data_IF_009308315748
#
_entry.id   IF_009308315748
#
_cell.length_a   1.000
_cell.length_b   1.000
_cell.length_c   1.000
_cell.angle_alpha   90.00
_cell.angle_beta   90.00
_cell.angle_gamma   90.00
#
_symmetry.space_group_name_H-M   'P 1'
#
loop_
_entity.id
_entity.type
_entity.pdbx_description
1 polymer ?
#
# COMPACT_ATOMS: atom_id res chain seq x y z
N UNK A 1 -31.80 5.85 -8.99
CA UNK A 1 -32.14 4.71 -9.17
C UNK A 1 -31.35 3.69 -8.94
N UNK A 2 -31.33 2.79 -8.00
CA UNK A 2 -30.46 1.60 -7.34
C UNK A 2 -30.08 1.13 -8.42
N UNK A 3 -28.87 0.51 -8.42
CA UNK A 3 -28.00 0.05 -9.78
C UNK A 3 -27.92 -1.75 -9.10
N UNK A 4 -27.71 -2.99 -9.61
CA UNK A 4 -27.25 -3.82 -9.26
C UNK A 4 -26.07 -3.86 -9.14
N UNK A 5 -24.80 -3.94 -8.92
CA UNK A 5 -23.66 -4.14 -9.40
C UNK A 5 -22.85 -5.51 -8.59
N UNK A 6 -22.33 -6.52 -9.62
CA UNK A 6 -21.73 -7.31 -8.78
C UNK A 6 -20.05 -7.12 -8.99
N UNK A 7 -19.58 -7.64 -8.45
CA UNK A 7 -18.27 -7.75 -8.27
C UNK A 7 -17.08 -9.26 -8.02
N UNK A 8 -16.32 -9.20 -8.79
CA UNK A 8 -15.53 -10.18 -8.93
C UNK A 8 -14.36 -10.58 -8.64
N UNK A 9 -14.22 -11.51 -7.47
CA UNK A 9 -12.85 -11.78 -5.90
C UNK A 9 -13.20 -10.49 -5.17
N UNK A 10 -12.47 -10.87 -3.90
CA UNK A 10 -12.76 -10.12 -2.93
C UNK A 10 -11.32 -9.44 -2.34
N UNK A 11 -10.30 -9.29 -3.32
CA UNK A 11 -9.06 -8.27 -2.42
C UNK A 11 -9.25 -6.72 -2.31
N UNK A 12 -8.93 -6.58 -1.62
CA UNK A 12 -8.61 -4.89 -1.14
C UNK A 12 -9.43 -3.93 -2.13
N UNK A 13 -8.86 -3.85 -3.54
CA UNK A 13 -9.67 -2.99 -4.79
C UNK A 13 -11.08 -3.63 -4.67
N UNK A 14 -11.50 -4.77 -4.46
CA UNK A 14 -13.01 -5.23 -4.38
C UNK A 14 -13.70 -4.95 -2.66
N UNK A 15 -13.25 -5.09 -1.93
CA UNK A 15 -13.99 -4.87 -0.94
C UNK A 15 -13.83 -3.10 -1.19
N UNK A 16 -12.89 -2.46 -0.97
CA UNK A 16 -13.33 -1.28 -1.22
C UNK A 16 -14.10 -0.13 -2.13
N UNK A 17 -14.11 -0.58 -3.57
CA UNK A 17 -14.74 -0.52 -3.96
C UNK A 17 -16.68 -0.78 -3.94
N UNK A 18 -16.43 -2.32 -3.18
CA UNK A 18 -18.05 -2.55 -3.03
C UNK A 18 -18.05 -1.60 -1.58
N UNK A 19 -17.59 -1.07 -0.90
CA UNK A 19 -18.17 -0.38 0.62
C UNK A 19 -18.56 1.40 -0.55
N UNK A 20 -17.80 1.58 -1.25
CA UNK A 20 -18.04 3.37 -2.35
C UNK A 20 -19.59 3.15 -2.63
N UNK A 21 -19.92 2.12 -3.51
CA UNK A 21 -20.89 1.61 -4.17
C UNK A 21 -21.99 1.69 -3.28
N UNK A 22 -22.08 0.53 -2.60
CA UNK A 22 -23.00 0.47 -1.03
C UNK A 22 -23.08 1.86 -0.49
N UNK A 23 -22.00 2.51 -0.52
CA UNK A 23 -22.61 4.06 0.24
C UNK A 23 -23.46 4.85 -1.01
N UNK A 24 -22.93 4.74 -2.04
CA UNK A 24 -23.94 5.17 -3.16
C UNK A 24 -24.99 4.86 -3.52
N UNK A 25 -25.91 3.72 -2.59
CA UNK A 25 -27.07 3.09 -2.77
C UNK A 25 -27.25 2.16 -3.25
N UNK A 26 -26.35 1.62 -3.77
CA UNK A 26 -26.37 0.21 -4.85
C UNK A 26 -26.54 -0.75 -4.17
N UNK A 27 -27.29 -1.99 -4.40
CA UNK A 27 -26.94 -3.39 -4.44
C UNK A 27 -26.03 -4.14 -4.74
N UNK A 28 -24.99 -4.63 -3.59
CA UNK A 28 -23.76 -4.80 -4.59
C UNK A 28 -23.56 -6.42 -3.90
N UNK A 29 -22.93 -7.11 -4.38
CA UNK A 29 -22.32 -8.48 -4.29
C UNK A 29 -21.12 -8.89 -4.37
N UNK A 30 -20.48 -9.18 -3.95
CA UNK A 30 -19.20 -9.32 -4.31
C UNK A 30 -18.76 -11.26 -4.36
N UNK A 31 -18.72 -12.02 -5.50
CA UNK A 31 -18.20 -13.28 -5.79
C UNK A 31 -17.01 -13.57 -5.48
N UNK A 32 -16.42 -14.70 -4.72
CA UNK A 32 -15.52 -15.06 -4.39
C UNK A 32 -15.57 -16.34 -4.84
N UNK A 33 -14.15 -16.96 -5.82
CA UNK A 33 -13.85 -18.35 -5.43
C UNK A 33 -13.31 -19.14 -5.01
N UNK A 34 -12.99 -18.83 -3.90
CA UNK A 34 -12.01 -19.27 -2.70
C UNK A 34 -13.17 -19.34 -1.26
N UNK A 35 -12.88 -20.17 -0.46
CA UNK A 35 -13.46 -20.31 0.70
C UNK A 35 -13.14 -19.22 1.78
N UNK A 36 -12.32 -18.65 0.99
CA UNK A 36 -11.79 -17.17 2.70
C UNK A 36 -11.70 -15.86 1.31
N UNK A 37 -11.92 -14.77 1.75
CA UNK A 37 -11.84 -13.42 1.04
C UNK A 37 -10.45 -12.89 1.10
N UNK A 38 -9.94 -12.01 0.56
CA UNK A 38 -8.62 -11.06 0.71
C UNK A 38 -7.69 -10.97 -0.09
N UNK A 39 -7.93 -12.28 -1.37
CA UNK A 39 -7.26 -11.97 -2.53
C UNK A 39 -5.79 -12.15 -2.05
N UNK A 40 -5.01 -11.62 -2.35
CA UNK A 40 -3.88 -11.60 -2.46
C UNK A 40 -3.00 -11.60 -0.89
N UNK A 41 -4.14 -10.81 0.13
CA UNK A 41 -3.61 -10.88 1.59
C UNK A 41 -4.41 -11.89 2.48
N UNK A 42 -4.81 -12.92 1.72
CA UNK A 42 -5.55 -14.15 2.40
C UNK A 42 -4.71 -14.60 3.84
N UNK A 43 -5.45 -15.34 4.04
CA UNK A 43 -4.54 -16.13 5.42
C UNK A 43 -4.72 -18.25 4.93
N UNK A 44 -3.86 -18.79 5.45
CA UNK A 44 -3.42 -19.94 5.51
C UNK A 44 -3.74 -20.30 6.63
N UNK A 45 -4.17 -21.32 6.68
CA UNK A 45 -4.60 -22.22 8.12
C UNK A 45 -4.46 -23.92 7.65
N UNK A 46 -3.50 -24.64 8.44
CA UNK A 46 -3.09 -25.81 7.43
C UNK A 46 -2.48 -26.02 9.17
N UNK A 47 -2.74 -27.27 9.73
CA UNK A 47 -2.28 -28.06 10.51
C UNK A 47 -2.17 -27.36 11.97
N UNK A 48 -3.25 -26.70 12.36
CA UNK A 48 -3.37 -25.62 13.81
C UNK A 48 -2.11 -24.47 13.70
N UNK A 49 -1.22 -24.36 12.46
CA UNK A 49 -0.88 -23.23 11.82
C UNK A 49 -1.65 -22.14 11.32
N UNK A 50 -1.09 -21.28 11.43
CA UNK A 50 -1.82 -19.83 10.64
C UNK A 50 -0.69 -18.72 10.16
N UNK A 51 -0.93 -18.20 8.79
CA UNK A 51 0.29 -17.66 8.06
C UNK A 51 -0.80 -16.67 7.45
N UNK A 52 -0.08 -15.84 7.43
CA UNK A 52 -0.33 -14.35 6.28
C UNK A 52 0.19 -14.44 5.25
N UNK A 53 -0.99 -14.67 4.00
CA UNK A 53 -0.01 -14.79 2.71
C UNK A 53 -0.13 -13.47 1.92
N UNK A 54 1.10 -13.34 1.52
CA UNK A 54 1.06 -11.53 1.00
C UNK A 54 1.68 -10.76 1.53
N UNK A 55 0.66 -9.48 1.81
CA UNK A 55 1.38 -7.91 2.75
C UNK A 55 1.83 -8.87 4.12
N UNK A 56 3.23 -8.02 4.52
CA UNK A 56 3.64 -8.44 6.25
C UNK A 56 4.08 -7.07 6.37
N UNK A 57 3.74 -6.19 5.72
CA UNK A 57 4.19 -4.49 6.60
C UNK A 57 2.93 -4.25 6.16
N UNK A 58 2.78 -3.08 7.46
CA UNK A 58 2.07 -2.32 7.48
C UNK A 58 2.20 -0.56 6.92
N UNK A 59 2.52 -0.19 5.79
CA UNK A 59 2.60 1.13 5.76
C UNK A 59 1.60 2.35 5.71
N UNK A 60 1.82 3.97 5.10
CA UNK A 60 0.62 4.57 5.09
C UNK A 60 -0.61 4.09 5.56
N UNK A 61 -0.16 4.32 7.43
CA UNK A 61 -1.41 4.08 8.05
C UNK A 61 -2.86 4.99 7.08
N UNK A 62 -2.14 6.37 7.00
CA UNK A 62 -2.51 7.27 6.67
C UNK A 62 -4.20 7.14 5.67
N UNK A 63 -3.60 6.40 4.45
CA UNK A 63 -4.24 6.09 3.36
C UNK A 63 -5.80 4.96 4.24
N UNK A 64 -5.31 4.28 5.15
CA UNK A 64 -6.21 3.38 5.80
C UNK A 64 -7.32 3.89 6.71
N UNK A 65 -6.45 5.24 7.13
CA UNK A 65 -7.48 5.74 8.56
C UNK A 65 -8.36 7.29 7.13
N UNK A 66 -7.75 7.52 6.19
CA UNK A 66 -8.69 8.05 5.32
C UNK A 66 -10.13 7.10 4.73
N UNK A 67 -9.61 5.87 4.04
CA UNK A 67 -10.65 4.90 3.64
C UNK A 67 -12.08 4.93 5.00
N UNK A 68 -11.18 4.77 6.20
CA UNK A 68 -12.54 4.25 6.75
C UNK A 68 -13.04 5.79 7.56
N UNK A 69 -12.28 6.98 7.37
CA UNK A 69 -13.04 8.50 7.61
C UNK A 69 -14.22 8.26 6.48
N UNK A 70 -14.17 8.52 5.20
CA UNK A 70 -14.97 8.51 4.65
C UNK A 70 -16.69 7.62 4.77
N UNK A 71 -16.34 6.83 6.05
CA UNK A 71 -17.80 6.05 6.24
C UNK A 71 -17.55 6.64 7.96
N UNK A 72 -17.35 7.36 8.19
CA UNK A 72 -17.14 7.74 9.85
C UNK A 72 -16.67 6.91 10.96
N UNK A 73 -15.89 6.48 10.15
CA UNK A 73 -14.90 5.16 11.25
C UNK A 73 -13.57 5.30 11.21
N UNK A 74 -12.82 4.41 12.10
CA UNK A 74 -11.41 4.66 12.39
C UNK A 74 -11.05 2.79 12.08
N UNK A 75 -9.48 2.64 11.50
CA UNK A 75 -9.23 2.07 11.82
C UNK A 75 -9.30 0.96 13.13
N UNK A 76 -9.10 1.59 14.56
CA UNK A 76 -9.45 1.45 15.64
C UNK A 76 -10.10 0.85 16.52
N UNK A 77 -11.45 1.12 14.95
CA UNK A 77 -13.05 0.84 15.71
C UNK A 77 -12.69 -1.10 15.33
N UNK A 78 -12.05 -1.24 14.39
CA UNK A 78 -12.05 -2.63 14.18
C UNK A 78 -10.73 -3.20 14.04
N UNK A 79 -9.50 -2.87 14.12
CA UNK A 79 -8.65 -3.60 14.51
C UNK A 79 -7.17 -2.48 15.38
N UNK A 80 -6.70 -3.52 16.16
CA UNK A 80 -5.56 -2.69 17.53
C UNK A 80 -4.30 -2.76 16.01
N UNK A 81 -3.39 -1.56 15.63
CA UNK A 81 -2.32 -0.99 15.21
C UNK A 81 -1.08 -0.75 15.91
N UNK A 82 0.02 -1.60 15.79
CA UNK A 82 0.74 -1.37 17.17
C UNK A 82 2.53 -0.74 15.98
N UNK A 83 2.93 0.36 16.27
CA UNK A 83 3.87 0.87 15.65
C UNK A 83 5.43 -0.42 15.88
N UNK A 84 6.19 -0.55 15.27
CA UNK A 84 7.37 -1.54 15.32
C UNK A 84 8.54 -1.08 16.49
N UNK A 85 9.10 -0.79 16.86
CA UNK A 85 9.97 -0.62 17.86
C UNK A 85 11.03 -1.47 18.39
N UNK A 86 12.10 -2.05 17.42
CA UNK A 86 12.50 -1.26 16.25
C UNK A 86 11.29 -1.58 14.93
N UNK A 87 11.80 -1.06 13.78
CA UNK A 87 10.77 -1.13 12.77
C UNK A 87 11.45 -2.16 12.16
N UNK A 88 12.30 -2.45 11.94
CA UNK A 88 13.10 -3.68 10.98
C UNK A 88 14.70 -3.63 11.04
N UNK A 89 14.97 -5.32 11.05
CA UNK A 89 16.29 -5.37 10.44
C UNK A 89 16.84 -5.80 8.89
N UNK A 90 17.33 -5.00 8.77
CA UNK A 90 18.36 -5.56 6.97
C UNK A 90 19.42 -6.24 7.39
N UNK A 91 19.72 -7.34 6.53
CA UNK A 91 20.77 -8.30 7.26
C UNK A 91 21.64 -8.67 5.47
N UNK A 92 23.14 -8.01 6.04
CA UNK A 92 23.52 -8.66 4.03
C UNK A 92 24.69 -9.67 4.25
N UNK A 93 24.55 -10.33 5.77
CA UNK A 93 25.19 -11.46 6.08
C UNK A 93 24.49 -11.87 7.42
N UNK A 94 24.94 -13.30 7.90
CA UNK A 94 24.62 -13.72 8.57
C UNK A 94 24.62 -13.23 9.91
N UNK A 95 25.53 -12.13 10.26
CA UNK A 95 25.86 -11.24 11.67
C UNK A 95 25.97 -10.34 11.33
N UNK A 96 26.11 -9.96 9.75
CA UNK A 96 26.26 -8.51 9.40
C UNK A 96 24.75 -7.89 9.19
N UNK A 97 24.29 -7.07 9.94
CA UNK A 97 22.99 -6.14 9.48
C UNK A 97 23.00 -5.22 10.07
N UNK A 98 21.94 -4.37 9.73
CA UNK A 98 21.47 -2.42 10.30
C UNK A 98 20.05 -2.71 10.84
N UNK A 99 19.85 -2.24 12.08
CA UNK A 99 18.77 -1.71 12.52
C UNK A 99 18.26 -0.77 11.91
N UNK A 100 16.92 -0.78 11.89
CA UNK A 100 16.19 0.56 11.31
C UNK A 100 14.85 1.08 12.52
N UNK A 101 15.27 1.88 13.29
CA UNK A 101 14.71 2.64 14.41
C UNK A 101 13.14 3.09 13.63
N UNK A 102 12.00 2.89 14.82
CA UNK A 102 10.65 3.88 14.51
C UNK A 102 10.68 4.99 14.38
N UNK A 103 11.98 5.69 14.49
CA UNK A 103 12.21 7.29 13.88
C UNK A 103 13.25 8.20 13.10
N UNK A 104 12.84 9.20 12.49
CA UNK A 104 13.94 9.63 11.46
C UNK A 104 15.08 10.10 12.27
N UNK A 105 15.28 10.66 13.63
CA UNK A 105 16.08 11.13 14.17
C UNK A 105 17.12 10.06 14.28
N UNK A 106 16.53 8.80 14.89
CA UNK A 106 18.04 7.64 15.23
C UNK A 106 17.95 6.76 14.06
N UNK A 107 17.01 6.54 12.96
CA UNK A 107 17.81 6.26 11.43
C UNK A 107 19.02 7.28 10.45
N UNK A 108 18.91 8.64 10.50
CA UNK A 108 19.85 9.49 10.28
C UNK A 108 21.47 9.16 11.21
N UNK A 109 20.97 9.14 12.37
CA UNK A 109 22.07 8.50 13.48
C UNK A 109 22.88 7.50 12.95
N UNK A 110 21.68 6.35 12.65
CA UNK A 110 22.52 5.08 11.97
C UNK A 110 22.96 4.92 11.10
N UNK A 111 22.93 6.01 9.71
CA UNK A 111 22.84 6.46 8.29
C UNK A 111 24.75 7.09 8.99
N UNK A 112 24.89 8.15 9.38
CA UNK A 112 25.85 8.66 9.86
C UNK A 112 26.83 7.96 10.38
N UNK A 113 26.49 7.03 11.12
CA UNK A 113 27.91 5.64 12.41
C UNK A 113 28.35 5.25 11.03
N UNK A 114 27.36 4.92 9.70
CA UNK A 114 27.89 4.16 8.30
C UNK A 114 28.76 4.74 7.50
N UNK A 115 28.41 5.68 7.47
CA UNK A 115 29.11 6.64 6.02
C UNK A 115 28.77 8.23 6.65
N UNK A 116 30.22 8.92 6.95
CA UNK A 116 29.71 10.08 7.59
C UNK A 116 29.60 11.13 6.47
N UNK A 117 28.55 12.19 6.87
CA UNK A 117 28.37 13.55 6.28
C UNK A 117 26.46 12.71 5.50
N UNK A 118 25.99 11.22 5.33
CA UNK A 118 25.17 10.56 5.43
C UNK A 118 23.63 10.71 5.78
N UNK A 119 24.24 11.24 7.29
CA UNK A 119 22.73 11.58 8.33
C UNK A 119 22.05 12.58 7.45
N UNK A 120 23.15 13.63 6.76
CA UNK A 120 22.53 15.12 6.15
C UNK A 120 21.97 15.13 5.09
N UNK A 121 22.65 14.01 3.94
CA UNK A 121 22.09 13.04 2.96
C UNK A 121 20.54 13.17 2.79
N UNK A 122 21.03 11.86 3.79
CA UNK A 122 19.26 11.22 4.58
C UNK A 122 18.12 12.43 4.75
N UNK A 123 18.52 13.27 5.60
CA UNK A 123 17.26 14.54 6.12
C UNK A 123 16.59 15.28 4.87
N UNK A 124 17.86 15.85 3.76
CA UNK A 124 17.47 16.16 2.65
C UNK A 124 16.78 15.30 1.33
N UNK A 125 17.41 14.41 1.67
CA UNK A 125 16.38 13.09 0.65
C UNK A 125 14.82 12.78 0.98
N UNK A 126 14.77 12.37 2.43
CA UNK A 126 13.51 12.61 3.05
C UNK A 126 13.11 13.95 3.11
N UNK A 127 13.46 14.61 3.22
CA UNK A 127 12.57 16.03 2.90
C UNK A 127 11.99 16.22 1.24
N UNK A 128 12.65 15.21 0.34
CA UNK A 128 11.96 15.53 -0.71
C UNK A 128 10.90 14.23 -1.43
N UNK A 129 11.56 13.20 -0.40
CA UNK A 129 10.52 12.33 -0.29
C UNK A 129 8.87 12.35 0.37
N UNK A 130 9.16 13.12 1.72
CA UNK A 130 7.85 13.88 2.02
C UNK A 130 7.08 14.58 0.83
N UNK A 131 7.85 15.81 0.21
CA UNK A 131 6.95 16.35 -1.06
C UNK A 131 6.53 15.48 -1.96
N UNK A 132 7.02 14.59 -2.28
CA UNK A 132 6.76 13.83 -3.60
C UNK A 132 5.49 12.90 -2.79
N UNK A 133 5.37 12.24 -1.50
CA UNK A 133 4.39 11.84 -0.81
C UNK A 133 3.27 12.98 -1.13
N UNK A 134 3.50 13.76 -0.34
CA UNK A 134 1.94 14.71 -0.39
C UNK A 134 1.43 15.14 -1.14
N UNK A 135 2.07 14.73 -2.44
CA UNK A 135 1.82 14.76 -3.99
C UNK A 135 1.14 13.67 -4.64
N UNK A 136 1.99 12.87 -4.42
CA UNK A 136 1.12 11.24 -4.81
C UNK A 136 -0.22 10.89 -4.37
N UNK A 137 0.40 10.66 -2.92
CA UNK A 137 -1.07 10.06 -1.56
C UNK A 137 -2.17 10.51 -1.23
N UNK A 138 -2.30 12.56 -1.71
CA UNK A 138 -3.07 13.19 -1.12
C UNK A 138 -3.77 13.70 -2.11
N UNK A 139 -2.78 13.48 -3.71
CA UNK A 139 -3.25 14.19 -4.50
C UNK A 139 -3.91 13.19 -6.07
N UNK A 140 -2.63 13.25 -6.00
CA UNK A 140 -2.33 11.96 -8.02
C UNK A 140 -3.10 10.79 -8.01
N UNK A 141 -3.07 9.79 -6.62
CA UNK A 141 -3.59 8.22 -6.56
C UNK A 141 -5.17 8.35 -6.75
N UNK A 142 -5.83 9.29 -6.00
CA UNK A 142 -7.44 9.37 -6.12
C UNK A 142 -7.80 10.16 -7.12
N UNK A 143 -7.64 10.32 -8.55
CA UNK A 143 -7.52 10.95 -9.88
C UNK A 143 -7.92 9.81 -10.67
N UNK A 144 -9.01 9.75 -11.60
CA UNK A 144 -9.56 8.45 -11.97
C UNK A 144 -8.73 7.76 -12.84
N UNK A 145 -7.31 8.21 -13.35
CA UNK A 145 -6.60 7.57 -13.94
C UNK A 145 -6.93 7.00 -15.45
N UNK A 146 -7.93 8.12 -16.31
CA UNK A 146 -8.21 8.46 -17.60
C UNK A 146 -7.54 8.48 -18.72
N UNK A 147 -6.52 9.64 -18.18
CA UNK A 147 -5.42 10.59 -19.23
C UNK A 147 -3.75 10.68 -18.57
N UNK A 148 -3.33 10.01 -18.62
CA UNK A 148 -1.80 10.48 -18.89
C UNK A 148 -1.28 11.88 -18.36
N UNK A 149 -2.40 13.36 -18.94
CA UNK A 149 -2.53 14.18 -19.10
C UNK A 149 -2.98 14.69 -17.11
N UNK A 150 -3.67 13.59 -16.58
CA UNK A 150 -4.31 14.09 -14.78
C UNK A 150 -2.41 14.08 -14.20
N UNK A 151 -1.76 13.51 -14.83
CA UNK A 151 -0.55 13.95 -13.94
C UNK A 151 0.41 15.16 -13.99
N UNK A 152 -0.09 15.90 -14.61
CA UNK A 152 0.32 17.47 -15.45
C UNK A 152 -0.60 18.28 -14.49
N UNK A 153 0.28 18.43 -13.24
CA UNK A 153 0.03 19.67 -12.43
C UNK A 153 1.21 20.77 -12.21
N UNK A 154 1.13 21.91 -11.51
CA UNK A 154 1.77 22.70 -11.27
C UNK A 154 2.77 22.11 -10.44
N UNK A 155 2.22 21.49 -9.55
CA UNK A 155 3.76 20.37 -8.59
C UNK A 155 4.54 19.50 -8.85
N UNK A 156 3.95 18.43 -10.11
CA UNK A 156 4.18 17.61 -10.74
C UNK A 156 5.10 18.57 -11.53
N UNK A 157 4.90 19.47 -12.72
CA UNK A 157 5.54 20.22 -13.87
C UNK A 157 6.81 20.44 -12.60
N UNK A 158 7.03 21.10 -11.22
CA UNK A 158 8.57 21.41 -10.89
C UNK A 158 9.28 20.12 -10.70
N UNK A 159 8.72 19.05 -10.33
CA UNK A 159 8.91 17.56 -10.34
C UNK A 159 9.31 16.62 -11.25
N UNK A 160 9.89 17.84 -12.65
CA UNK A 160 9.54 17.15 -13.82
C UNK A 160 10.89 16.13 -14.15
N UNK A 161 12.03 16.09 -13.77
CA UNK A 161 13.03 15.77 -13.40
C UNK A 161 13.43 14.94 -13.28
N UNK A 162 12.46 14.37 -11.76
CA UNK A 162 12.26 13.19 -10.69
C UNK A 162 11.69 12.08 -11.64
N UNK A 163 10.92 12.82 -12.44
CA UNK A 163 9.66 11.47 -13.66
C UNK A 163 10.99 10.74 -14.97
N UNK A 164 12.19 11.91 -15.38
CA UNK A 164 13.49 11.21 -16.02
C UNK A 164 14.76 10.83 -15.32
N UNK A 165 14.45 10.86 -14.16
CA UNK A 165 15.54 10.40 -13.24
C UNK A 165 15.14 9.05 -12.66
N UNK A 166 16.39 8.33 -12.14
CA UNK A 166 15.23 6.92 -11.33
C UNK A 166 16.17 7.00 -9.98
N UNK A 167 15.35 6.19 -9.01
CA UNK A 167 15.86 5.76 -7.56
C UNK A 167 17.28 5.35 -8.15
N UNK A 168 17.75 4.57 -8.50
CA UNK A 168 18.77 3.84 -8.67
C UNK A 168 19.96 5.56 -8.57
N UNK A 169 19.81 6.16 -9.42
CA UNK A 169 20.54 7.02 -9.88
C UNK A 169 21.02 8.13 -8.71
N UNK A 170 19.39 8.89 -8.18
CA UNK A 170 19.51 9.71 -7.34
C UNK A 170 19.97 8.83 -5.89
N UNK A 171 19.53 7.91 -5.57
CA UNK A 171 20.55 7.20 -4.37
C UNK A 171 22.11 7.30 -4.44
N UNK A 172 22.29 6.32 -5.48
CA UNK A 172 23.87 6.05 -5.92
C UNK A 172 24.72 7.77 -5.84
N UNK A 173 23.78 9.03 -6.41
CA UNK A 173 24.15 9.89 -6.24
C UNK A 173 24.47 10.35 -4.63
N UNK A 174 23.93 10.59 -3.83
CA UNK A 174 23.88 11.04 -2.31
C UNK A 174 24.72 10.24 -1.70
N UNK A 175 24.71 8.64 -1.68
CA UNK A 175 24.97 7.17 -0.59
C UNK A 175 25.80 6.45 -1.97
N UNK A 176 26.96 6.46 -0.97
CA UNK A 176 28.45 5.44 -1.06
C UNK A 176 28.23 4.45 -0.69
N UNK A 177 28.50 4.04 0.73
CA UNK A 177 28.08 2.63 1.45
C UNK A 177 26.93 1.91 0.72
N UNK A 178 26.99 0.36 0.00
CA UNK A 178 26.53 -0.30 -0.45
C UNK A 178 25.03 -0.72 0.40
N UNK A 179 25.28 -0.82 1.55
CA UNK A 179 24.32 -1.20 2.51
C UNK A 179 23.03 0.09 3.07
N UNK A 180 23.65 1.11 2.92
CA UNK A 180 23.22 2.57 2.72
C UNK A 180 22.25 2.77 1.37
N UNK A 181 22.55 2.19 0.32
CA UNK A 181 22.54 2.22 -1.00
C UNK A 181 21.01 0.93 -0.99
N UNK A 182 21.47 0.02 -0.75
CA UNK A 182 20.30 -0.92 -0.55
C UNK A 182 19.28 -0.78 -0.03
N UNK A 183 19.16 -0.41 1.42
CA UNK A 183 17.84 -0.02 2.36
C UNK A 183 17.19 1.09 1.46
N UNK A 184 17.86 2.11 0.85
CA UNK A 184 16.90 3.21 -0.33
C UNK A 184 16.48 2.63 -0.88
N UNK A 185 17.26 2.06 -1.78
CA UNK A 185 16.79 1.12 -2.94
C UNK A 185 15.52 0.01 -3.00
N UNK A 186 15.69 -0.36 -1.76
CA UNK A 186 14.91 -1.54 -1.11
C UNK A 186 13.01 -1.18 -1.56
N UNK A 187 12.55 -0.20 -1.40
CA UNK A 187 11.35 -0.10 -1.55
C UNK A 187 10.06 -0.29 -2.68
N UNK A 188 11.50 -0.07 -3.66
CA UNK A 188 10.31 0.18 -4.94
C UNK A 188 10.54 -1.36 -5.15
N UNK A 189 11.15 -2.59 -4.24
CA UNK A 189 10.75 -4.13 -4.85
C UNK A 189 9.23 -4.28 -4.68
N UNK A 190 8.03 -3.38 -3.93
CA UNK A 190 7.06 -3.55 -3.59
C UNK A 190 6.40 -3.20 -4.49
N UNK A 191 6.85 -2.21 -5.51
CA UNK A 191 6.19 -2.19 -7.12
C UNK A 191 6.45 -3.11 -7.69
N UNK A 192 7.01 -4.61 -7.68
CA UNK A 192 7.51 -5.32 -8.18
C UNK A 192 8.64 -4.68 -9.51
N UNK A 193 9.10 -3.84 -9.17
CA UNK A 193 9.83 -2.63 -10.18
C UNK A 193 11.39 -2.40 -9.55
N UNK A 194 12.49 -2.58 -10.88
CA UNK A 194 13.54 -2.62 -10.14
C UNK A 194 14.61 -1.06 -10.14
N UNK A 195 15.10 -0.41 -8.82
CA UNK A 195 15.41 0.82 -8.91
C UNK A 195 15.83 1.38 -9.91
N UNK A 196 16.53 0.94 -10.95
CA UNK A 196 17.01 1.22 -12.65
C UNK A 196 15.84 1.60 -13.21
N UNK A 197 14.55 1.87 -12.92
CA UNK A 197 13.24 0.99 -14.03
C UNK A 197 12.22 2.33 -13.26
N UNK A 198 12.48 2.66 -12.19
CA UNK A 198 11.23 3.34 -11.31
C UNK A 198 12.03 4.63 -11.02
N UNK A 199 11.48 5.68 -11.99
CA UNK A 199 11.14 7.16 -11.69
C UNK A 199 11.81 7.60 -10.06
N UNK A 200 12.76 8.68 -10.04
CA UNK A 200 12.98 8.69 -8.75
C UNK A 200 11.79 9.69 -7.62
N UNK A 201 10.65 10.21 -8.53
CA UNK A 201 9.60 10.68 -7.73
C UNK A 201 9.07 9.03 -6.68
N UNK A 202 9.29 8.33 -6.83
CA UNK A 202 9.03 6.70 -6.07
C UNK A 202 9.80 7.25 -5.15
N UNK A 203 10.83 7.43 -5.00
CA UNK A 203 11.06 8.06 -3.06
C UNK A 203 10.26 8.20 -2.28
N UNK A 204 9.21 9.12 -2.19
CA UNK A 204 8.07 9.41 -1.97
C UNK A 204 7.27 7.34 -0.88
N UNK A 205 8.05 6.30 -1.17
CA UNK A 205 8.05 4.94 -0.48
C UNK A 205 8.90 5.23 0.67
N UNK A 206 9.89 5.96 0.31
CA UNK A 206 10.98 6.02 1.40
C UNK A 206 10.40 6.46 2.24
N UNK A 207 9.69 7.58 2.39
CA UNK A 207 8.75 8.71 3.26
C UNK A 207 7.83 7.57 3.90
N UNK A 208 6.73 7.18 3.19
CA UNK A 208 6.14 6.17 3.53
C UNK A 208 6.77 4.70 4.87
N UNK A 209 8.01 4.42 4.54
CA UNK A 209 8.54 3.78 5.46
C UNK A 209 9.15 4.24 6.60
N UNK A 210 10.51 5.55 6.66
CA UNK A 210 10.88 5.72 7.45
C UNK A 210 10.36 7.48 7.97
N UNK A 211 9.61 8.04 7.47
CA UNK A 211 8.52 8.91 7.92
C UNK A 211 7.16 8.61 8.75
N UNK A 212 6.85 7.92 8.02
CA UNK A 212 5.48 7.19 8.80
C UNK A 212 5.29 5.66 9.48
N UNK A 213 6.87 5.19 9.59
CA UNK A 213 7.30 4.47 10.15
C UNK A 213 6.39 3.06 9.68
N UNK A 214 6.73 2.00 10.35
CA UNK A 214 6.13 0.32 9.99
C UNK A 214 5.11 -0.06 11.17
N UNK A 215 4.56 -0.80 10.72
CA UNK A 215 3.35 -1.26 11.58
C UNK A 215 2.64 -2.41 11.52
N UNK A 216 2.34 -3.30 12.33
CA UNK A 216 1.90 -4.58 12.49
C UNK A 216 0.10 -4.70 13.04
N UNK A 217 -0.78 -4.97 12.60
CA UNK A 217 -2.16 -5.11 13.19
C UNK A 217 -1.73 -5.98 13.97
N UNK A 218 -2.00 -6.28 15.43
CA UNK A 218 -1.79 -7.20 16.52
C UNK A 218 -2.17 -8.70 16.30
N UNK A 219 -3.12 -8.87 15.79
CA UNK A 219 -3.94 -10.35 15.07
C UNK A 219 -3.52 -10.64 13.72
N UNK A 220 -2.20 -10.37 13.37
CA UNK A 220 -1.91 -10.10 11.67
C UNK A 220 -2.27 -9.59 10.20
N UNK A 221 -1.69 -8.92 9.26
CA UNK A 221 -2.00 -8.48 8.28
C UNK A 221 -4.11 -8.55 7.97
N UNK A 222 -4.10 -10.33 8.12
CA UNK A 222 -5.67 -10.24 7.47
C UNK A 222 -7.14 -9.94 8.52
N UNK A 223 -6.34 -8.78 9.57
CA UNK A 223 -7.34 -8.40 10.18
C UNK A 223 -7.69 -7.11 9.60
N UNK A 224 -7.08 -6.71 9.10
CA UNK A 224 -7.55 -5.39 7.59
C UNK A 224 -8.21 -5.91 7.01
N UNK A 225 -8.22 -7.00 6.51
CA UNK A 225 -9.35 -7.70 5.72
C UNK A 225 -11.03 -8.25 5.66
N UNK A 226 -10.49 -8.50 7.42
CA UNK A 226 -12.09 -8.67 7.79
C UNK A 226 -12.42 -7.72 8.30
N UNK A 227 -11.92 -5.90 8.84
CA UNK A 227 -12.01 -4.27 9.17
C UNK A 227 -12.90 -4.09 7.53
N UNK A 228 -12.33 -4.68 6.49
CA UNK A 228 -13.13 -4.02 5.20
C UNK A 228 -14.03 -4.92 5.13
N UNK A 229 -14.31 -6.37 5.27
CA UNK A 229 -15.56 -7.37 4.93
C UNK A 229 -16.44 -6.64 6.24
N UNK A 230 -16.10 -6.68 7.23
CA UNK A 230 -17.05 -6.07 8.82
C UNK A 230 -17.72 -4.81 7.73
N UNK A 231 -16.77 -4.32 7.79
CA UNK A 231 -17.39 -2.33 6.99
C UNK A 231 -18.29 -2.55 5.80
N UNK A 232 -18.14 -3.28 4.80
CA UNK A 232 -18.39 -3.79 3.65
C UNK A 232 -20.48 -4.34 4.05
N UNK A 233 -20.78 -5.42 5.46
CA UNK A 233 -21.66 -5.79 5.86
C UNK A 233 -22.17 -5.07 5.82
N UNK A 234 -22.23 -3.89 7.34
CA UNK A 234 -22.02 -3.27 7.54
C UNK A 234 -23.39 -2.23 6.47
N UNK A 235 -22.97 -1.74 5.35
CA UNK A 235 -22.91 -1.17 4.33
C UNK A 235 -24.17 -1.67 3.77
N UNK A 236 -24.20 -3.35 3.66
CA UNK A 236 -25.38 -4.29 3.31
C UNK A 236 -25.02 -4.88 2.05
N UNK A 237 -23.44 -4.78 1.91
CA UNK A 237 -22.91 -5.65 0.88
C UNK A 237 -23.01 -7.02 0.94
N UNK A 238 -23.21 -8.00 -0.08
CA UNK A 238 -23.43 -9.44 0.03
C UNK A 238 -21.94 -9.80 -0.31
N UNK A 239 -21.57 -11.22 0.23
CA UNK A 239 -20.12 -11.58 -0.18
C UNK A 239 -20.63 -12.94 -0.47
N UNK A 240 -20.49 -13.69 -1.50
CA UNK A 240 -20.81 -15.02 -1.69
C UNK A 240 -19.29 -15.84 -1.94
N UNK A 241 -18.62 -16.82 -0.95
CA UNK A 241 -17.18 -17.06 -1.07
C UNK A 241 -18.35 -19.06 -1.93
N UNK A 242 -16.92 -19.32 -2.19
CA UNK A 242 -16.54 -20.53 -2.92
C UNK A 242 -17.58 -20.47 -4.13
N UNK A 243 -17.89 -19.14 -4.66
CA UNK A 243 -18.66 -18.87 -6.18
C UNK A 243 -18.11 -18.51 -6.86
N UNK A 244 -17.10 -19.72 -7.99
CA UNK A 244 -16.36 -19.12 -9.03
C UNK A 244 -16.90 -18.47 -10.24
N UNK A 245 -17.41 -17.16 -10.66
CA UNK A 245 -17.87 -16.80 -11.58
C UNK A 245 -17.04 -17.47 -12.80
N UNK A 246 -17.02 -17.92 -13.78
CA UNK A 246 -16.98 -18.16 -15.10
C UNK A 246 -16.77 -17.66 -16.42
N UNK A 247 -18.17 -16.46 -16.33
CA UNK A 247 -18.54 -16.03 -17.41
C UNK A 247 -19.39 -14.70 -16.89
N UNK A 248 -19.26 -13.81 -17.78
CA UNK A 248 -20.24 -12.57 -17.84
C UNK A 248 -21.13 -12.44 -18.53
N UNK A 249 -22.37 -12.49 -18.65
CA UNK A 249 -22.90 -12.57 -19.58
C UNK A 249 -23.28 -11.33 -20.47
N UNK A 250 -23.16 -10.44 -21.66
CA UNK A 250 -23.23 -9.47 -22.46
C UNK A 250 -24.14 -9.37 -23.45
N UNK A 251 -25.06 -8.48 -22.99
CA UNK A 251 -26.36 -8.50 -24.74
C UNK A 251 -26.33 -7.12 -24.84
N UNK A 252 -26.22 -6.31 -25.96
CA UNK A 252 -26.27 -5.20 -26.57
C UNK A 252 -25.01 -4.86 -25.67
N UNK A 253 -23.97 -4.61 -25.60
CA UNK A 253 -22.79 -4.32 -24.68
C UNK A 253 -23.19 -3.74 -23.63
N UNK A 254 -23.87 -4.70 -23.08
CA UNK A 254 -24.20 -4.37 -21.25
C UNK A 254 -24.03 -5.78 -20.49
N UNK A 255 -23.67 -5.85 -19.65
CA UNK A 255 -23.70 -6.93 -18.77
C UNK A 255 -24.79 -7.42 -18.12
N UNK A 256 -25.15 -8.36 -18.38
CA UNK A 256 -27.00 -8.80 -17.77
C UNK A 256 -27.22 -10.06 -16.74
N UNK A 257 -25.93 -10.37 -16.84
CA UNK A 257 -25.84 -11.47 -15.88
C UNK A 257 -24.25 -12.01 -15.48
N UNK A 258 -24.05 -13.24 -14.86
CA UNK A 258 -23.04 -13.58 -14.50
C UNK A 258 -23.49 -15.11 -14.41
N UNK A 259 -22.74 -16.68 -14.52
CA UNK A 259 -22.64 -17.94 -14.77
C UNK A 259 -21.62 -17.88 -13.37
N UNK A 260 -21.66 -18.51 -12.35
CA UNK A 260 -21.17 -19.19 -11.28
C UNK A 260 -21.21 -20.67 -10.95
#
# INVERSE_FOLDING_TARGET
MSKKIVIIGSGFSALSAACYLAKAGNDVTIYEKNSTIGGRARQLKKEGFVFDIGPTWYWMPDVFERFFADFDKKPSDYYELIKLSPAYQVYFGHLDFVTIADNLPEIVATFESIEKGSGKQLEQFMAEAKSNYDIAIKDLVYRPGESPLELITLETAKKVNQFFSNIKKDVRKRFKNMKLVQILEFPVLFLGAKPSDTPSFYSFMNFADFGLGTWHPKNGMYSVILAMETLAIELGVKIETNANVEKIDVTNGKATGILV
#
